data_IF_384608824647
#
_entry.id   IF_384608824647
#
_cell.length_a   1.000
_cell.length_b   1.000
_cell.length_c   1.000
_cell.angle_alpha   90.00
_cell.angle_beta   90.00
_cell.angle_gamma   90.00
#
_symmetry.space_group_name_H-M   'P 1'
#
loop_
_entity.id
_entity.type
_entity.pdbx_description
1 polymer ?
#
# COMPACT_ATOMS: atom_id res chain seq x y z
N UNK A 1 17.81 -4.50 31.85
CA UNK A 1 16.40 -5.04 32.46
C UNK A 1 16.09 -4.05 33.18
N UNK A 2 14.55 -3.67 33.12
CA UNK A 2 14.62 -3.54 34.38
C UNK A 2 14.30 -3.63 35.66
N UNK A 3 14.94 -3.32 36.66
CA UNK A 3 15.10 -4.07 37.88
C UNK A 3 13.91 -5.34 38.64
N UNK A 4 13.06 -4.62 37.98
CA UNK A 4 11.32 -5.54 38.70
C UNK A 4 10.79 -6.14 37.51
N UNK A 5 9.99 -6.97 37.77
CA UNK A 5 8.76 -8.31 36.90
C UNK A 5 7.96 -7.12 36.88
N UNK A 6 7.52 -6.06 37.55
CA UNK A 6 6.63 -5.34 37.38
C UNK A 6 6.62 -4.18 36.69
N UNK A 7 7.80 -3.78 36.74
CA UNK A 7 8.53 -2.84 35.51
C UNK A 7 8.62 -3.25 34.26
N UNK A 8 9.09 -4.41 33.83
CA UNK A 8 9.10 -5.15 33.03
C UNK A 8 7.80 -4.68 32.40
N UNK A 9 6.34 -5.47 33.05
CA UNK A 9 5.26 -5.40 32.54
C UNK A 9 4.59 -3.86 32.05
N UNK A 10 5.24 -3.12 32.94
CA UNK A 10 4.38 -2.06 32.60
C UNK A 10 5.40 -1.39 31.17
N UNK A 11 6.29 -1.70 30.89
CA UNK A 11 7.54 -1.38 29.79
C UNK A 11 6.61 -2.20 28.57
N UNK A 12 5.70 -3.23 28.96
CA UNK A 12 5.12 -4.02 27.35
C UNK A 12 3.71 -3.42 27.16
N UNK A 13 3.79 -2.57 25.88
CA UNK A 13 2.43 -2.46 25.30
C UNK A 13 2.64 -3.23 23.78
N UNK A 14 0.83 -3.54 23.55
CA UNK A 14 0.86 -3.83 22.42
C UNK A 14 0.88 -2.01 20.97
N UNK A 15 1.32 -2.71 20.11
CA UNK A 15 1.62 -1.51 19.25
C UNK A 15 -0.09 -1.62 18.39
N UNK A 16 -0.09 -0.74 17.55
CA UNK A 16 -1.20 -0.81 16.22
C UNK A 16 -1.33 -2.15 15.65
N UNK A 17 -1.00 -3.09 15.44
CA UNK A 17 -0.63 -4.23 15.06
C UNK A 17 -0.88 -5.06 16.03
N UNK A 18 -0.87 -5.21 16.91
CA UNK A 18 -1.09 -5.94 18.22
C UNK A 18 0.19 -7.05 18.27
N UNK A 19 1.35 -6.60 18.13
CA UNK A 19 2.86 -6.63 18.21
C UNK A 19 2.96 -6.34 19.83
N UNK A 20 4.06 -7.22 20.49
CA UNK A 20 4.24 -6.90 21.89
C UNK A 20 5.37 -5.59 21.37
N UNK A 21 5.65 -4.18 22.08
CA UNK A 21 7.06 -3.29 21.59
C UNK A 21 6.96 -2.81 23.22
N UNK A 22 8.04 -2.05 23.65
CA UNK A 22 8.43 -1.50 24.52
C UNK A 22 7.17 0.15 24.43
N UNK A 23 6.86 -0.21 25.45
CA UNK A 23 5.87 1.63 25.86
C UNK A 23 7.00 2.53 25.70
N UNK A 24 6.01 3.97 25.07
CA UNK A 24 7.15 5.13 24.58
C UNK A 24 7.27 5.95 26.05
N UNK A 25 7.08 5.47 27.45
CA UNK A 25 7.41 6.10 28.94
C UNK A 25 8.51 4.91 28.91
N UNK A 26 8.90 3.72 28.48
CA UNK A 26 10.12 2.45 28.23
C UNK A 26 11.29 3.61 28.60
N UNK A 27 12.44 3.35 29.22
CA UNK A 27 13.82 4.48 29.52
C UNK A 27 14.78 4.01 28.49
N UNK A 28 15.66 4.76 27.21
CA UNK A 28 16.03 4.48 26.21
C UNK A 28 17.14 3.40 26.27
N UNK A 29 17.72 3.39 27.61
CA UNK A 29 18.37 1.46 27.64
C UNK A 29 17.82 1.12 27.91
N UNK A 30 16.57 0.30 28.10
CA UNK A 30 15.72 -0.76 28.24
C UNK A 30 14.91 -0.82 26.79
N UNK A 31 14.62 -0.14 25.76
CA UNK A 31 14.26 -0.24 24.57
C UNK A 31 15.40 -0.86 23.67
N UNK A 32 14.87 -1.74 22.77
CA UNK A 32 15.21 -2.19 21.48
C UNK A 32 15.64 -1.56 21.34
N UNK A 33 16.76 -1.67 20.46
CA UNK A 33 17.98 0.05 19.90
C UNK A 33 16.95 0.13 18.32
N UNK A 34 15.62 0.06 18.10
CA UNK A 34 14.83 0.80 17.02
C UNK A 34 15.30 2.18 17.06
N UNK A 35 16.21 2.50 16.11
CA UNK A 35 16.45 3.66 15.89
C UNK A 35 15.51 4.65 15.95
N UNK A 36 15.90 6.19 16.92
CA UNK A 36 15.05 7.26 17.38
C UNK A 36 14.02 7.60 16.32
N UNK A 37 13.28 7.94 16.65
CA UNK A 37 12.06 9.02 15.56
C UNK A 37 12.31 9.73 15.07
N UNK A 38 12.13 9.50 13.34
CA UNK A 38 12.79 10.95 13.06
C UNK A 38 12.20 12.34 13.05
N UNK A 39 12.51 13.81 12.95
CA UNK A 39 12.23 14.31 12.76
C UNK A 39 11.08 14.80 12.02
N UNK A 40 9.60 15.22 12.28
CA UNK A 40 8.41 15.43 11.23
C UNK A 40 9.04 16.04 9.83
N UNK A 41 8.84 15.67 8.82
CA UNK A 41 8.66 16.38 7.70
C UNK A 41 7.41 16.73 6.99
N UNK A 42 7.57 18.08 6.32
CA UNK A 42 6.57 18.33 5.72
C UNK A 42 6.92 17.55 4.25
N UNK A 43 6.46 16.27 4.14
CA UNK A 43 6.85 15.71 3.00
C UNK A 43 5.70 15.30 1.87
N UNK A 44 4.97 16.55 1.44
CA UNK A 44 3.79 17.15 0.32
C UNK A 44 4.90 17.85 -0.66
N UNK A 45 5.68 18.55 0.10
CA UNK A 45 6.11 19.73 -0.64
C UNK A 45 7.12 18.91 -1.93
N UNK A 46 8.16 18.17 -1.09
CA UNK A 46 8.99 17.73 -1.77
C UNK A 46 8.49 16.55 -3.06
N UNK A 47 7.80 15.87 -2.93
CA UNK A 47 6.95 14.74 -3.77
C UNK A 47 6.30 15.66 -4.75
N UNK A 48 5.74 16.56 -4.54
CA UNK A 48 5.36 17.42 -5.90
C UNK A 48 6.14 18.37 -6.67
N UNK A 49 7.50 18.55 -6.10
CA UNK A 49 8.27 19.25 -6.84
C UNK A 49 9.06 17.72 -7.49
N UNK A 50 9.20 16.91 -6.69
CA UNK A 50 10.34 16.06 -7.99
C UNK A 50 9.53 15.74 -9.08
N UNK A 51 8.03 15.69 -8.55
CA UNK A 51 7.09 15.08 -9.61
C UNK A 51 6.89 16.18 -10.76
N UNK A 52 7.59 17.83 -10.75
CA UNK A 52 7.24 18.80 -11.34
C UNK A 52 6.08 19.21 -11.47
N UNK A 53 5.21 18.56 -10.51
CA UNK A 53 3.80 19.22 -10.04
C UNK A 53 4.09 20.12 -9.24
N UNK A 54 3.20 21.62 -9.32
CA UNK A 54 3.06 22.26 -8.12
C UNK A 54 2.18 21.74 -7.18
N UNK A 55 2.23 22.20 -5.69
CA UNK A 55 1.57 21.24 -4.50
C UNK A 55 -0.11 21.81 -5.08
N UNK A 56 -0.33 20.51 -5.92
CA UNK A 56 -1.77 20.87 -6.62
C UNK A 56 -2.44 19.73 -5.26
N UNK A 57 -3.65 19.91 -4.97
CA UNK A 57 -4.68 19.34 -4.29
C UNK A 57 -4.26 18.00 -4.54
N UNK A 58 -3.69 16.66 -3.71
CA UNK A 58 -4.30 15.27 -4.10
C UNK A 58 -5.77 14.91 -4.74
N UNK A 59 -5.56 14.54 -5.83
CA UNK A 59 -6.83 14.18 -6.27
C UNK A 59 -7.48 13.38 -5.94
N UNK A 60 -8.77 13.11 -5.84
CA UNK A 60 -9.81 11.84 -5.20
C UNK A 60 -9.75 10.58 -5.02
N UNK A 61 -9.06 10.67 -6.00
CA UNK A 61 -8.80 9.00 -6.94
C UNK A 61 -6.95 8.56 -6.42
N UNK A 62 -6.65 9.45 -6.14
CA UNK A 62 -5.09 9.48 -6.35
C UNK A 62 -5.00 9.21 -4.23
N UNK A 63 -5.89 10.04 -3.74
CA UNK A 63 -6.14 10.09 -2.49
C UNK A 63 -6.47 8.33 -2.02
N UNK A 64 -7.79 8.02 -2.85
CA UNK A 64 -7.94 6.76 -1.80
C UNK A 64 -7.00 5.30 -2.59
N UNK A 65 -6.09 5.45 -3.92
CA UNK A 65 -4.77 4.87 -3.88
C UNK A 65 -4.38 4.78 -3.26
N UNK A 66 -3.52 5.81 -2.78
CA UNK A 66 -2.97 5.93 -1.42
C UNK A 66 -3.36 5.10 0.10
N UNK A 67 -4.63 5.95 0.03
CA UNK A 67 -5.51 5.39 0.78
C UNK A 67 -5.50 3.47 1.13
N UNK A 68 -5.49 3.53 0.25
CA UNK A 68 -6.03 1.47 -0.08
C UNK A 68 -4.91 1.64 -0.12
N UNK A 69 -3.28 1.55 -0.76
CA UNK A 69 -2.11 1.56 -0.41
C UNK A 69 -1.71 1.68 1.15
N UNK A 70 -1.70 2.25 1.85
CA UNK A 70 -1.21 2.59 3.50
C UNK A 70 -2.18 1.57 3.74
N UNK A 71 -3.51 1.21 3.86
CA UNK A 71 -4.04 0.06 3.93
C UNK A 71 -3.41 -1.23 4.15
N UNK A 72 -3.27 -1.51 3.00
CA UNK A 72 -2.78 -2.92 2.06
C UNK A 72 -0.79 -3.32 3.15
N UNK A 73 -0.32 -2.05 3.23
CA UNK A 73 0.81 -2.15 3.45
C UNK A 73 0.80 -2.53 5.26
N UNK A 74 -0.11 -1.88 5.63
CA UNK A 74 -0.27 -2.33 7.26
C UNK A 74 -1.22 -3.76 7.61
N UNK A 75 -1.86 -3.89 6.98
CA UNK A 75 -2.39 -5.80 6.82
C UNK A 75 -0.89 -6.47 6.90
N UNK A 76 -0.23 -6.00 5.65
CA UNK A 76 1.17 -6.73 5.43
C UNK A 76 2.22 -7.15 6.68
N UNK A 77 1.97 -5.80 7.84
CA UNK A 77 2.72 -6.11 8.96
C UNK A 77 2.29 -6.90 10.04
N UNK A 78 0.59 -6.71 10.02
CA UNK A 78 -0.07 -8.12 10.96
C UNK A 78 0.26 -9.24 10.83
N UNK A 79 0.55 -9.79 9.45
CA UNK A 79 1.89 -11.49 9.32
C UNK A 79 2.90 -11.07 9.88
N UNK A 80 2.95 -12.44 10.76
CA UNK A 80 3.68 -12.52 12.06
C UNK A 80 4.83 -12.64 11.34
N UNK A 81 5.49 -13.06 10.06
CA UNK A 81 6.40 -13.54 9.15
C UNK A 81 7.59 -12.21 8.55
N UNK A 82 5.94 -11.46 8.72
CA UNK A 82 6.94 -9.94 8.05
C UNK A 82 8.02 -9.49 9.68
N UNK A 83 7.16 -8.75 10.32
CA UNK A 83 8.45 -8.12 11.56
C UNK A 83 9.16 -9.27 12.08
N UNK A 84 9.16 -10.34 11.87
CA UNK A 84 10.47 -11.11 12.29
C UNK A 84 11.41 -10.91 11.03
N UNK A 85 11.03 -11.06 9.55
CA UNK A 85 11.64 -10.66 8.47
C UNK A 85 12.32 -9.60 8.58
N UNK A 86 11.55 -8.64 8.65
CA UNK A 86 12.04 -6.76 8.98
C UNK A 86 13.11 -6.77 10.15
N UNK A 87 12.88 -7.47 11.11
CA UNK A 87 14.18 -7.09 12.48
C UNK A 87 15.31 -8.31 11.64
N UNK A 88 15.15 -9.22 11.24
CA UNK A 88 16.55 -9.76 10.49
C UNK A 88 17.34 -8.77 9.54
N UNK A 89 16.37 -8.10 9.05
CA UNK A 89 17.21 -6.63 7.53
C UNK A 89 18.02 -5.93 8.42
N UNK A 90 17.80 -5.48 9.51
CA UNK A 90 18.13 -4.45 10.71
C UNK A 90 19.89 -4.84 10.80
N UNK A 91 19.96 -5.88 10.69
CA UNK A 91 21.31 -6.64 10.82
C UNK A 91 21.82 -7.41 9.90
N UNK A 92 21.43 -6.95 8.41
CA UNK A 92 22.05 -7.11 7.08
C UNK A 92 22.63 -6.56 6.48
N UNK A 93 23.84 -6.80 6.50
CA UNK A 93 25.04 -5.36 6.30
C UNK A 93 25.19 -5.15 4.82
N UNK A 94 24.32 -6.15 3.68
CA UNK A 94 24.31 -5.49 2.42
C UNK A 94 22.99 -6.05 1.29
N UNK A 95 22.68 -5.82 0.77
CA UNK A 95 21.32 -6.50 -0.14
C UNK A 95 21.74 -7.44 -0.81
N UNK A 96 23.07 -8.01 -1.06
CA UNK A 96 23.08 -9.65 -1.61
C UNK A 96 22.60 -10.57 -0.60
N UNK A 97 22.22 -10.17 0.79
CA UNK A 97 22.51 -11.35 2.12
C UNK A 97 20.30 -10.94 2.44
N UNK A 98 19.70 -10.00 1.97
CA UNK A 98 18.76 -9.88 1.59
C UNK A 98 17.72 -11.24 1.33
N UNK A 99 17.02 -12.11 1.91
CA UNK A 99 16.36 -13.41 1.69
C UNK A 99 15.37 -13.12 0.34
N UNK A 100 15.44 -13.96 -0.77
CA UNK A 100 14.64 -13.98 -1.40
C UNK A 100 13.32 -13.98 -1.29
N UNK A 101 12.85 -14.42 -0.36
CA UNK A 101 11.25 -14.25 0.23
C UNK A 101 11.01 -12.62 0.59
N UNK A 102 11.91 -11.80 1.05
CA UNK A 102 12.08 -11.04 1.69
C UNK A 102 12.15 -9.97 0.55
N UNK A 103 12.79 -10.09 -0.73
CA UNK A 103 12.67 -9.50 -2.00
C UNK A 103 11.55 -9.50 -2.57
N UNK A 104 11.03 -10.42 -2.52
CA UNK A 104 9.47 -10.81 -2.97
C UNK A 104 8.47 -10.17 -2.55
N UNK A 105 8.20 -10.22 -1.13
CA UNK A 105 7.66 -9.43 -0.59
C UNK A 105 7.59 -7.88 -0.50
N UNK A 106 9.03 -7.43 -0.84
CA UNK A 106 9.32 -5.66 -0.87
C UNK A 106 8.99 -5.52 -2.58
N UNK A 107 9.14 -6.57 -3.52
CA UNK A 107 9.02 -6.16 -4.61
C UNK A 107 7.17 -6.32 -4.70
N UNK A 108 6.58 -6.86 -3.97
CA UNK A 108 5.11 -7.08 -3.80
C UNK A 108 4.33 -5.57 -3.38
N UNK A 109 5.10 -5.41 -2.46
CA UNK A 109 4.55 -4.24 -1.91
C UNK A 109 4.74 -3.20 -2.49
N UNK A 110 6.01 -2.68 -3.59
CA UNK A 110 6.19 -1.82 -4.29
C UNK A 110 5.10 -1.35 -5.56
N UNK A 111 5.33 -2.90 -6.54
CA UNK A 111 4.34 -2.97 -7.14
C UNK A 111 2.71 -2.85 -7.61
N UNK A 112 2.25 -3.01 -5.27
CA UNK A 112 0.59 -2.77 -5.92
C UNK A 112 0.88 -1.39 -5.35
N UNK A 113 1.88 -0.33 -4.87
CA UNK A 113 1.83 1.12 -5.31
C UNK A 113 1.75 1.31 -6.77
N UNK A 114 2.70 0.85 -7.82
CA UNK A 114 2.86 1.30 -9.11
C UNK A 114 1.85 0.72 -10.15
N UNK A 115 1.12 -0.17 -9.86
CA UNK A 115 -0.02 -1.13 -10.46
C UNK A 115 -1.18 -0.66 -10.78
N UNK A 116 -2.02 -0.79 -11.22
CA UNK A 116 -3.64 -0.80 -11.23
C UNK A 116 -4.11 -1.83 -10.03
N UNK A 117 -4.54 -0.91 -8.72
CA UNK A 117 -4.74 -1.99 -7.76
C UNK A 117 -6.00 -2.44 -7.67
N UNK A 118 -6.26 -4.10 -8.78
CA UNK A 118 -6.80 -4.31 -9.13
C UNK A 118 -7.35 -6.21 -8.58
N UNK A 119 -7.87 -6.17 -6.78
CA UNK A 119 -8.11 -7.51 -6.54
C UNK A 119 -9.13 -8.14 -7.31
N UNK A 120 -9.15 -9.57 -7.23
CA UNK A 120 -9.87 -9.93 -7.61
C UNK A 120 -9.74 -11.50 -7.93
N UNK A 121 -10.67 -12.42 -8.03
CA UNK A 121 -10.50 -14.00 -8.31
C UNK A 121 -9.87 -14.31 -9.47
N UNK A 122 -9.79 -13.69 -10.68
CA UNK A 122 -9.19 -13.64 -11.61
C UNK A 122 -7.70 -12.70 -11.78
N UNK A 123 -7.61 -11.90 -11.17
CA UNK A 123 -6.79 -11.07 -10.96
C UNK A 123 -5.62 -11.28 -10.49
N UNK A 124 -5.66 -12.18 -9.62
CA UNK A 124 -4.43 -12.84 -8.63
C UNK A 124 -3.64 -14.03 -9.15
N UNK A 125 -3.15 -13.38 -10.71
CA UNK A 125 -1.99 -14.11 -11.18
C UNK A 125 -0.71 -13.28 -11.03
N UNK A 126 -0.37 -13.23 -9.82
CA UNK A 126 1.12 -12.91 -9.19
C UNK A 126 1.87 -12.98 -10.46
N UNK A 127 2.34 -12.52 -10.95
CA UNK A 127 3.89 -12.50 -11.65
C UNK A 127 4.53 -13.23 -10.51
N UNK A 128 4.90 -14.65 -10.37
CA UNK A 128 5.79 -15.39 -9.45
C UNK A 128 6.88 -15.33 -10.99
N UNK A 129 7.67 -14.07 -11.17
CA UNK A 129 8.53 -13.84 -12.10
C UNK A 129 9.73 -14.68 -10.82
N UNK A 130 10.22 -15.32 -11.34
CA UNK A 130 11.46 -16.23 -10.40
C UNK A 130 12.39 -14.80 -9.88
N UNK A 131 12.69 -14.08 -9.07
CA UNK A 131 13.25 -13.21 -9.26
C UNK A 131 14.81 -13.34 -8.97
N UNK A 132 15.73 -13.23 -9.76
CA UNK A 132 17.36 -13.14 -9.91
C UNK A 132 17.64 -12.49 -8.64
N UNK A 133 18.03 -12.58 -7.65
CA UNK A 133 18.92 -11.82 -6.53
C UNK A 133 19.38 -11.00 -6.67
N UNK A 134 20.51 -11.23 -7.74
CA UNK A 134 21.68 -10.42 -8.21
C UNK A 134 21.08 -9.45 -9.33
N UNK A 135 19.52 -9.78 -10.12
CA UNK A 135 18.78 -8.56 -10.79
C UNK A 135 18.16 -7.58 -10.06
N UNK A 136 18.08 -6.54 -10.76
CA UNK A 136 17.72 -5.50 -10.56
C UNK A 136 16.24 -5.65 -11.36
N UNK A 137 15.37 -5.24 -10.83
CA UNK A 137 14.05 -5.12 -11.77
C UNK A 137 13.54 -4.22 -11.74
N UNK A 138 13.15 -4.10 -13.45
CA UNK A 138 12.26 -3.27 -14.11
C UNK A 138 11.18 -3.65 -13.77
N UNK A 139 10.38 -2.61 -12.84
CA UNK A 139 8.53 -2.85 -12.71
C UNK A 139 7.75 -2.36 -13.87
N UNK A 140 8.25 -1.37 -14.19
CA UNK A 140 7.50 -0.78 -15.34
C UNK A 140 8.24 -0.36 -16.40
N UNK A 141 8.11 0.41 -17.68
CA UNK A 141 9.15 0.74 -18.69
C UNK A 141 9.99 1.96 -18.03
N UNK A 142 9.68 2.54 -17.15
CA UNK A 142 10.02 3.84 -16.43
C UNK A 142 10.71 3.82 -15.29
N UNK A 143 10.16 2.36 -14.66
CA UNK A 143 10.84 2.43 -13.25
C UNK A 143 11.67 1.36 -12.70
N UNK A 144 12.06 1.88 -12.41
CA UNK A 144 13.61 0.70 -11.57
C UNK A 144 14.03 0.64 -10.45
N UNK A 145 13.35 -0.04 -10.22
CA UNK A 145 13.83 -1.12 -8.63
C UNK A 145 15.32 -1.71 -8.42
N UNK A 146 15.77 -1.13 -7.24
CA UNK A 146 17.04 -1.59 -6.62
C UNK A 146 16.90 -1.98 -4.50
N UNK A 147 16.88 -2.87 -4.12
CA UNK A 147 17.01 -3.18 -3.02
C UNK A 147 18.16 -2.89 -2.54
N UNK A 148 18.38 -2.23 -1.00
CA UNK A 148 19.46 -1.66 -0.55
C UNK A 148 19.23 -1.46 1.14
N UNK A 149 20.21 -1.87 1.96
CA UNK A 149 19.97 -1.62 3.32
C UNK A 149 20.23 -0.18 3.93
N UNK A 150 19.95 0.13 4.82
CA UNK A 150 20.72 1.60 5.75
C UNK A 150 20.32 2.61 5.14
N UNK A 151 19.54 2.94 4.23
CA UNK A 151 19.47 4.07 3.76
C UNK A 151 18.95 5.25 4.66
N UNK A 152 19.12 5.13 6.05
CA UNK A 152 19.33 6.30 6.99
C UNK A 152 20.69 6.87 6.67
N UNK A 153 21.52 6.00 6.30
CA UNK A 153 23.02 6.24 6.04
C UNK A 153 22.93 7.09 4.52
N UNK A 154 23.82 8.53 5.04
CA UNK A 154 23.67 9.17 3.45
C UNK A 154 25.12 9.03 2.62
N UNK A 155 26.16 8.55 3.23
CA UNK A 155 27.17 7.83 2.49
C UNK A 155 26.64 6.81 1.58
N UNK A 156 25.62 5.63 2.38
CA UNK A 156 24.95 4.45 2.08
C UNK A 156 24.31 5.01 0.76
N UNK A 157 23.55 6.07 0.96
CA UNK A 157 22.18 6.50 -0.17
C UNK A 157 23.21 7.24 -1.24
N UNK A 158 24.53 7.58 -1.59
CA UNK A 158 24.59 8.10 -2.36
C UNK A 158 25.52 7.37 -3.49
N UNK A 159 26.57 6.14 -2.54
CA UNK A 159 27.08 5.09 -3.22
C UNK A 159 25.78 4.71 -4.15
N UNK A 160 24.97 4.28 -3.59
CA UNK A 160 23.51 3.28 -4.54
C UNK A 160 22.58 3.97 -5.00
N UNK A 161 22.60 5.56 -5.20
CA UNK A 161 22.08 6.28 -6.54
C UNK A 161 22.99 6.03 -7.41
N UNK A 162 24.38 6.30 -7.21
CA UNK A 162 25.38 6.33 -8.23
C UNK A 162 25.18 5.28 -9.32
N UNK A 163 25.09 3.93 -8.31
CA UNK A 163 24.80 2.50 -9.23
C UNK A 163 23.67 2.35 -9.56
N UNK A 164 22.46 2.80 -9.08
CA UNK A 164 21.40 3.16 -10.02
C UNK A 164 21.05 3.84 -11.22
N UNK A 165 21.96 4.98 -10.80
CA UNK A 165 21.92 5.47 -12.13
C UNK A 165 23.12 5.36 -13.20
N UNK A 166 23.82 4.25 -13.06
CA UNK A 166 24.76 3.79 -13.80
C UNK A 166 23.70 2.61 -14.61
N UNK A 167 23.10 1.88 -13.92
CA UNK A 167 22.39 0.95 -14.31
C UNK A 167 20.94 1.15 -15.49
N UNK A 168 20.82 2.22 -14.92
CA UNK A 168 19.27 2.79 -15.45
C UNK A 168 19.73 3.36 -17.13
N UNK A 169 21.02 4.26 -16.78
CA UNK A 169 21.49 4.51 -17.87
C UNK A 169 22.10 3.56 -18.99
N UNK A 170 22.05 2.17 -18.45
CA UNK A 170 22.73 1.36 -19.85
C UNK A 170 21.56 0.83 -19.96
N UNK A 171 20.33 0.57 -19.41
CA UNK A 171 19.02 -0.25 -20.13
C UNK A 171 18.06 0.71 -20.69
N UNK A 172 17.81 1.83 -19.80
CA UNK A 172 16.55 2.45 -20.24
C UNK A 172 16.53 2.61 -22.17
N UNK A 173 15.58 3.21 -22.27
CA UNK A 173 14.80 3.61 -23.61
C UNK A 173 14.82 4.76 -23.62
N UNK A 174 15.78 5.57 -24.70
CA UNK A 174 15.99 6.90 -25.15
C UNK A 174 14.72 7.94 -25.02
N UNK A 175 14.91 9.13 -24.44
CA UNK A 175 13.87 10.18 -24.91
C UNK A 175 12.66 10.46 -23.62
N UNK A 176 13.08 9.74 -22.69
CA UNK A 176 11.90 9.70 -21.29
C UNK A 176 12.94 9.45 -19.68
N UNK A 177 12.30 10.26 -19.36
CA UNK A 177 12.49 10.48 -17.56
C UNK A 177 12.52 8.71 -17.19
N UNK A 178 13.40 8.41 -16.84
CA UNK A 178 13.07 6.91 -15.87
C UNK A 178 13.17 7.36 -14.30
N UNK A 179 12.32 6.84 -13.77
CA UNK A 179 12.21 6.61 -11.73
C UNK A 179 13.41 5.75 -11.52
N UNK A 180 14.16 6.03 -10.50
CA UNK A 180 14.79 4.86 -10.12
C UNK A 180 13.94 4.96 -8.39
N UNK A 181 13.80 3.67 -8.12
CA UNK A 181 13.69 3.85 -6.66
C UNK A 181 14.20 2.95 -5.85
N UNK A 182 15.28 3.56 -4.59
CA UNK A 182 15.99 2.52 -3.90
C UNK A 182 15.43 2.20 -2.44
N UNK A 183 15.07 1.06 -2.22
CA UNK A 183 13.98 0.54 -1.67
C UNK A 183 15.01 -0.30 -0.36
N UNK A 184 14.65 -0.04 0.95
CA UNK A 184 15.39 -0.60 1.82
C UNK A 184 13.82 -1.60 3.61
N UNK A 185 13.19 -1.72 2.85
CA UNK A 185 11.55 -1.70 3.86
C UNK A 185 11.38 -0.72 4.61
N UNK A 186 12.14 -0.18 5.37
CA UNK A 186 11.99 1.06 6.38
C UNK A 186 12.35 2.06 5.81
N UNK A 187 13.10 2.24 4.34
CA UNK A 187 13.04 3.45 4.21
C UNK A 187 13.48 3.71 2.40
N UNK A 188 12.80 4.63 1.66
CA UNK A 188 12.90 4.36 0.17
C UNK A 188 13.56 6.23 -0.26
N UNK A 189 14.21 6.11 -1.67
CA UNK A 189 14.77 7.24 -2.12
C UNK A 189 13.89 6.83 -3.78
N UNK A 190 13.43 8.14 -4.24
CA UNK A 190 13.45 8.20 -5.26
C UNK A 190 14.47 9.30 -6.12
N UNK A 191 14.50 8.53 -7.59
CA UNK A 191 15.45 9.60 -8.06
C UNK A 191 14.65 9.27 -9.82
N UNK A 192 14.65 10.53 -10.01
CA UNK A 192 14.35 10.78 -11.75
C UNK A 192 15.79 10.90 -12.69
N UNK A 193 15.80 10.36 -13.40
CA UNK A 193 16.56 10.09 -14.72
C UNK A 193 16.45 10.95 -15.81
N UNK A 194 16.51 11.93 -16.03
CA UNK A 194 16.71 12.60 -17.19
C UNK A 194 17.59 11.94 -18.98
N UNK A 195 17.37 12.28 -20.18
CA UNK A 195 18.12 11.69 -21.20
C UNK A 195 19.49 12.19 -20.94
N UNK A 196 19.97 13.10 -20.49
CA UNK A 196 21.60 13.82 -20.71
C UNK A 196 21.86 12.85 -19.05
N UNK A 197 21.51 12.15 -18.89
CA UNK A 197 21.67 10.99 -17.15
C UNK A 197 21.57 12.02 -16.60
N UNK A 198 21.36 13.35 -16.10
CA UNK A 198 21.36 14.24 -14.63
C UNK A 198 20.37 13.75 -13.84
N UNK A 199 20.66 13.51 -12.83
CA UNK A 199 19.42 12.98 -11.88
C UNK A 199 19.08 14.15 -10.77
N UNK A 200 18.04 14.19 -10.22
CA UNK A 200 18.08 14.55 -8.96
C UNK A 200 17.35 13.40 -7.84
N UNK A 201 17.67 13.70 -6.47
CA UNK A 201 17.25 12.13 -5.59
C UNK A 201 16.61 13.10 -4.36
N UNK A 202 15.40 12.55 -3.82
CA UNK A 202 14.58 12.84 -2.66
C UNK A 202 15.74 12.43 -1.63
N UNK A 203 15.54 12.90 -0.44
CA UNK A 203 16.05 12.73 1.29
C UNK A 203 15.50 11.67 1.06
N UNK A 204 16.17 10.15 1.80
CA UNK A 204 15.51 9.55 2.36
C UNK A 204 14.51 9.46 2.97
N UNK A 205 13.63 8.66 2.89
CA UNK A 205 11.89 8.69 3.32
C UNK A 205 11.55 7.48 3.92
N UNK A 206 10.87 7.84 4.97
CA UNK A 206 10.22 6.45 6.01
C UNK A 206 9.44 5.88 4.70
N UNK A 207 9.57 4.87 4.86
CA UNK A 207 8.63 3.97 4.21
C UNK A 207 7.56 3.07 5.02
N UNK A 208 8.13 2.12 5.55
CA UNK A 208 7.72 1.52 6.55
C UNK A 208 7.36 2.38 8.28
N UNK A 209 5.86 2.54 9.03
CA UNK A 209 5.83 3.43 9.96
C UNK A 209 7.14 2.95 11.30
N UNK A 210 6.88 3.43 11.76
CA UNK A 210 7.66 3.25 13.15
C UNK A 210 6.51 2.28 14.20
N UNK A 211 7.26 1.11 15.07
CA UNK A 211 6.16 0.82 15.28
C UNK A 211 4.87 1.42 16.73
N UNK A 212 5.72 2.70 17.25
CA UNK A 212 5.15 3.63 17.87
C UNK A 212 4.46 4.84 16.97
N UNK A 213 3.71 4.53 15.77
CA UNK A 213 3.26 5.50 15.15
C UNK A 213 1.91 5.57 15.42
N UNK A 214 0.94 6.74 15.73
CA UNK A 214 -0.28 6.51 15.31
C UNK A 214 -0.98 6.81 14.16
N UNK A 215 -0.12 7.06 13.39
CA UNK A 215 -0.75 6.93 11.94
C UNK A 215 0.52 5.71 11.07
N UNK A 216 -0.41 5.15 10.27
CA UNK A 216 -0.03 3.85 9.29
C UNK A 216 0.96 4.76 8.27
N UNK A 217 0.30 6.10 7.89
CA UNK A 217 1.06 7.03 7.05
C UNK A 217 2.74 7.46 7.24
N UNK A 218 2.98 7.12 5.94
CA UNK A 218 4.44 7.29 5.76
C UNK A 218 4.89 8.54 4.28
N UNK A 219 5.69 9.47 4.92
CA UNK A 219 6.24 10.27 3.64
C UNK A 219 6.42 9.16 2.38
N UNK A 220 7.12 7.97 2.70
CA UNK A 220 7.69 7.11 1.98
C UNK A 220 6.70 6.06 0.93
N UNK A 221 5.07 5.83 1.86
CA UNK A 221 4.29 5.00 1.18
C UNK A 221 4.21 5.96 0.26
N UNK A 222 3.92 7.72 0.78
CA UNK A 222 3.09 8.71 -0.14
C UNK A 222 3.57 8.76 -1.38
N UNK A 223 5.30 8.75 -1.66
CA UNK A 223 5.89 8.96 -2.45
C UNK A 223 5.93 8.57 -3.57
N UNK A 224 5.89 6.74 -3.21
CA UNK A 224 5.71 5.87 -3.80
C UNK A 224 4.33 5.47 -5.03
N UNK A 225 3.00 5.69 -4.11
CA UNK A 225 1.86 6.13 -4.38
C UNK A 225 1.13 6.90 -5.27
N UNK A 226 2.20 7.74 -4.91
CA UNK A 226 1.94 9.44 -6.52
C UNK A 226 3.30 9.12 -7.25
N UNK A 227 3.84 8.51 -7.11
CA UNK A 227 4.99 8.14 -8.42
C UNK A 227 4.00 6.73 -9.33
N UNK A 228 3.66 6.21 -8.04
CA UNK A 228 3.13 4.47 -8.96
C UNK A 228 1.66 5.48 -9.88
N UNK A 229 1.12 6.52 -9.21
CA UNK A 229 -0.16 7.23 -10.08
C UNK A 229 0.27 8.28 -11.24
N UNK A 230 1.44 8.82 -10.89
CA UNK A 230 2.41 9.56 -11.73
C UNK A 230 2.36 8.82 -12.92
N UNK A 231 2.55 7.88 -12.96
CA UNK A 231 3.73 6.73 -13.68
C UNK A 231 1.88 6.48 -14.40
N UNK A 232 1.01 5.96 -14.16
CA UNK A 232 -0.15 5.23 -14.77
C UNK A 232 -0.64 6.49 -15.69
N UNK A 233 -0.38 7.50 -15.07
CA UNK A 233 -1.29 8.71 -16.10
C UNK A 233 -0.39 9.18 -16.95
N UNK A 234 0.62 9.11 -16.97
CA UNK A 234 2.27 9.34 -17.95
C UNK A 234 2.54 8.46 -18.57
N UNK A 235 2.65 7.34 -18.23
CA UNK A 235 2.86 5.72 -19.00
C UNK A 235 2.02 5.70 -20.36
N UNK A 236 3.20 5.89 -21.76
CA UNK A 236 2.72 5.26 -22.82
C UNK A 236 2.71 3.96 -22.86
N UNK A 237 1.26 3.50 -22.98
CA UNK A 237 1.31 1.42 -23.84
C UNK A 237 2.44 1.44 -24.69
N UNK A 238 2.79 0.27 -24.36
CA UNK A 238 4.45 -0.60 -24.99
C UNK A 238 3.51 -0.75 -26.45
N UNK A 239 4.18 -0.46 -27.46
CA UNK A 239 3.40 -0.40 -28.85
C UNK A 239 3.48 -2.15 -29.09
N UNK A 240 3.91 -3.07 -28.66
CA UNK A 240 4.15 -4.45 -28.91
C UNK A 240 3.20 -4.90 -29.11
N UNK A 241 1.67 -4.82 -28.52
CA UNK A 241 0.09 -5.71 -28.00
C UNK A 241 -0.95 -4.91 -28.65
N UNK A 242 -0.52 -3.72 -30.06
CA UNK A 242 -1.50 -2.87 -30.58
C UNK A 242 -2.13 -3.29 -31.79
N UNK A 243 -3.41 -3.48 -31.74
CA UNK A 243 -4.52 -3.50 -32.70
C UNK A 243 -3.44 -2.61 -33.99
N UNK A 244 -3.57 -3.43 -34.98
CA UNK A 244 -3.11 -2.66 -36.54
C UNK A 244 -3.93 -1.32 -36.77
N UNK A 245 -3.61 -0.23 -37.14
CA UNK A 245 -4.51 0.84 -37.13
C UNK A 245 -5.44 0.87 -37.81
N UNK A 246 -5.46 -0.11 -38.95
CA UNK A 246 -6.84 -0.83 -39.85
C UNK A 246 -7.82 -1.01 -38.72
N UNK A 247 -7.72 -1.50 -37.50
CA UNK A 247 -9.09 -2.04 -36.75
C UNK A 247 -9.70 -1.20 -36.39
N UNK A 248 -11.18 -1.58 -36.39
CA UNK A 248 -12.56 -0.86 -36.28
C UNK A 248 -12.52 -0.56 -34.72
N UNK A 249 -11.88 -0.75 -33.69
CA UNK A 249 -11.61 -0.73 -32.47
C UNK A 249 -11.12 1.08 -32.70
N UNK A 250 -10.13 1.11 -33.53
CA UNK A 250 -9.57 2.78 -33.51
C UNK A 250 -10.24 3.93 -34.47
N UNK A 251 -11.54 3.28 -35.08
CA UNK A 251 -12.84 4.05 -35.71
C UNK A 251 -13.99 4.75 -34.34
N UNK A 252 -13.82 3.88 -33.59
CA UNK A 252 -15.07 3.71 -32.27
C UNK A 252 -15.13 5.15 -31.91
N UNK A 253 -16.10 6.01 -32.06
CA UNK A 253 -16.47 7.03 -31.53
C UNK A 253 -15.98 6.97 -29.35
N UNK A 254 -15.66 7.95 -29.03
CA UNK A 254 -14.97 8.09 -27.83
C UNK A 254 -15.98 7.89 -26.90
N UNK A 255 -17.02 8.30 -27.22
CA UNK A 255 -18.58 8.40 -26.55
C UNK A 255 -19.17 7.15 -26.29
N UNK A 256 -18.93 6.08 -27.88
CA UNK A 256 -19.28 4.76 -27.10
C UNK A 256 -18.05 4.13 -26.73
N UNK A 257 -17.04 4.09 -26.86
CA UNK A 257 -15.98 3.72 -26.10
C UNK A 257 -16.45 4.18 -24.46
N UNK A 258 -16.37 5.31 -24.22
CA UNK A 258 -17.15 5.44 -22.63
C UNK A 258 -18.24 4.66 -21.91
N UNK A 259 -19.42 4.27 -23.30
CA UNK A 259 -20.23 3.55 -22.85
C UNK A 259 -19.70 1.47 -22.93
N UNK A 260 -19.03 1.23 -23.66
CA UNK A 260 -18.31 0.23 -23.47
C UNK A 260 -17.83 -0.13 -22.02
N UNK A 261 -16.67 0.85 -21.81
CA UNK A 261 -15.64 0.98 -20.94
C UNK A 261 -16.56 0.61 -19.00
N UNK A 262 -17.92 1.21 -19.19
CA UNK A 262 -18.80 1.35 -18.22
C UNK A 262 -19.18 -0.25 -17.90
N UNK A 263 -19.36 -0.85 -18.93
CA UNK A 263 -19.98 -2.36 -18.81
C UNK A 263 -18.76 -3.43 -18.74
N UNK A 264 -17.20 -3.02 -18.91
CA UNK A 264 -16.52 -4.01 -18.19
C UNK A 264 -15.95 -4.05 -17.27
N UNK A 265 -15.68 -5.47 -16.81
CA UNK A 265 -14.83 -5.03 -15.60
C UNK A 265 -13.15 -5.00 -15.15
N UNK A 266 -12.60 -4.72 -14.55
CA UNK A 266 -11.49 -4.60 -13.85
C UNK A 266 -10.36 -5.32 -15.39
N UNK A 267 -10.50 -6.18 -15.08
CA UNK A 267 -9.53 -7.65 -16.29
C UNK A 267 -10.02 -7.04 -17.48
N UNK A 268 -11.13 -6.92 -18.36
CA UNK A 268 -11.23 -6.56 -19.21
C UNK A 268 -10.59 -5.06 -19.74
N UNK A 269 -10.82 -4.02 -18.49
CA UNK A 269 -10.65 -3.05 -19.26
C UNK A 269 -8.85 -2.86 -19.01
N UNK A 270 -8.21 -3.65 -17.98
CA UNK A 270 -6.38 -3.61 -18.60
C UNK A 270 -6.36 -4.19 -19.51
N UNK A 271 -7.17 -5.26 -19.92
CA UNK A 271 -6.68 -5.79 -21.31
C UNK A 271 -7.21 -5.25 -22.46
N UNK A 272 -8.19 -4.80 -22.48
CA UNK A 272 -8.33 -3.93 -23.12
C UNK A 272 -7.61 -2.10 -23.74
N UNK A 273 -7.21 -1.97 -22.83
CA UNK A 273 -5.64 -0.61 -22.80
C UNK A 273 -4.47 -1.46 -23.10
N UNK A 274 -4.47 -2.70 -22.85
CA UNK A 274 -3.16 -3.24 -23.42
C UNK A 274 -3.58 -3.32 -24.79
N UNK A 275 -4.78 -3.50 -25.11
CA UNK A 275 -4.96 -3.74 -27.07
C UNK A 275 -4.56 -2.87 -27.92
N UNK A 276 -5.46 -1.75 -27.03
CA UNK A 276 -6.12 -0.45 -28.16
C UNK A 276 -5.59 0.51 -27.29
N UNK A 277 -4.29 1.32 -27.67
CA UNK A 277 -3.87 2.33 -26.64
C UNK A 277 -4.72 3.81 -27.10
N UNK A 278 -5.28 3.95 -28.03
CA UNK A 278 -6.18 4.87 -27.91
C UNK A 278 -7.60 4.93 -27.09
N UNK A 279 -7.84 4.15 -26.68
CA UNK A 279 -8.87 4.11 -25.26
C UNK A 279 -7.83 4.30 -24.07
N UNK A 280 -6.52 4.46 -23.63
CA UNK A 280 -6.01 4.76 -23.09
C UNK A 280 -6.41 6.03 -21.88
N UNK A 281 -6.30 7.29 -22.63
CA UNK A 281 -7.03 8.56 -21.61
C UNK A 281 -8.56 8.02 -21.21
N UNK A 282 -9.44 7.19 -21.85
CA UNK A 282 -10.70 6.77 -21.17
C UNK A 282 -10.82 5.99 -19.98
N UNK A 283 -9.87 4.91 -20.19
CA UNK A 283 -9.96 3.66 -19.21
C UNK A 283 -9.00 3.97 -18.21
N UNK A 284 -7.76 4.91 -18.28
CA UNK A 284 -6.85 5.74 -17.20
C UNK A 284 -7.89 6.36 -16.63
N UNK A 285 -9.20 6.89 -16.94
CA UNK A 285 -10.05 7.68 -15.59
C UNK A 285 -10.22 7.05 -15.18
N UNK A 286 -10.86 5.77 -15.38
CA UNK A 286 -11.54 4.55 -14.55
C UNK A 286 -10.23 3.51 -13.77
N UNK A 287 -9.42 3.09 -14.48
CA UNK A 287 -8.46 2.26 -13.54
C UNK A 287 -7.64 2.99 -12.96
N UNK A 288 -7.57 4.57 -12.78
CA UNK A 288 -6.52 5.13 -11.78
C UNK A 288 -7.75 4.90 -10.16
N UNK A 289 -9.14 4.07 -10.36
CA UNK A 289 -9.77 3.93 -8.88
C UNK A 289 -9.01 2.29 -8.14
N UNK A 290 -9.10 1.95 -7.47
CA UNK A 290 -8.80 0.77 -6.86
C UNK A 290 -10.10 0.04 -7.66
N UNK A 291 -9.85 -1.28 -7.74
CA UNK A 291 -10.71 -1.89 -7.61
C UNK A 291 -11.12 -3.40 -6.92
N UNK A 292 -12.10 -4.10 -6.36
CA UNK A 292 -12.05 -5.13 -5.67
C UNK A 292 -13.16 -5.77 -6.05
N UNK A 293 -13.13 -7.10 -6.71
CA UNK A 293 -13.48 -8.05 -8.25
C UNK A 293 -14.36 -6.31 -8.96
N UNK A 294 -15.55 -6.30 -9.23
CA UNK A 294 -16.22 -5.62 -9.86
C UNK A 294 -16.88 -4.50 -9.22
N UNK A 295 -16.46 -4.42 -8.20
CA UNK A 295 -16.50 -2.75 -7.49
C UNK A 295 -15.42 -2.10 -7.19
N UNK A 296 -15.71 -0.81 -7.87
CA UNK A 296 -14.74 0.44 -7.79
C UNK A 296 -15.19 0.86 -6.36
N UNK A 297 -13.89 1.04 -5.45
CA UNK A 297 -13.21 1.74 -4.12
C UNK A 297 -13.98 2.67 -4.59
N UNK A 298 -15.26 3.44 -3.51
CA UNK A 298 -14.85 5.10 -3.26
C UNK A 298 -14.89 6.10 -2.35
N UNK A 299 -14.39 5.13 -1.24
CA UNK A 299 -14.04 5.47 0.13
C UNK A 299 -12.33 4.88 0.67
N UNK A 300 -12.09 5.70 1.15
CA UNK A 300 -10.82 4.78 2.23
C UNK A 300 -11.38 5.12 3.76
N UNK A 301 -11.90 4.51 4.53
CA UNK A 301 -12.11 4.60 6.12
C UNK A 301 -10.71 4.89 6.85
N UNK A 302 -10.49 5.90 7.67
CA UNK A 302 -9.29 5.88 8.03
C UNK A 302 -9.36 4.57 9.66
N UNK A 303 -8.11 3.96 9.20
CA UNK A 303 -7.67 3.24 10.20
C UNK A 303 -7.83 3.72 12.18
N UNK A 304 -7.95 4.40 12.53
CA UNK A 304 -7.93 5.21 13.56
C UNK A 304 -9.84 5.10 14.62
N UNK A 305 -10.47 5.30 13.50
CA UNK A 305 -12.10 5.17 13.93
C UNK A 305 -12.46 4.05 14.18
N UNK A 306 -11.43 2.39 14.01
CA UNK A 306 -12.24 1.01 14.47
C UNK A 306 -11.57 0.34 14.83
N UNK A 307 -10.41 0.66 16.67
CA UNK A 307 -10.09 -0.33 16.88
C UNK A 307 -11.11 -1.52 17.50
N UNK A 308 -11.92 -1.04 18.08
CA UNK A 308 -13.09 -1.84 18.61
C UNK A 308 -13.79 -2.65 17.14
N UNK A 309 -14.14 -2.12 16.17
CA UNK A 309 -14.64 -2.73 15.07
C UNK A 309 -13.63 -4.02 14.22
N UNK A 310 -12.28 -3.13 14.69
CA UNK A 310 -11.20 -4.01 13.90
C UNK A 310 -11.16 -5.32 15.26
N UNK A 311 -11.16 -5.21 16.20
CA UNK A 311 -11.14 -6.53 17.02
C UNK A 311 -12.32 -7.24 16.94
N UNK A 312 -13.02 -6.82 16.59
CA UNK A 312 -14.91 -7.32 16.41
C UNK A 312 -14.57 -8.36 15.42
N UNK A 313 -14.20 -7.46 14.11
CA UNK A 313 -13.57 -8.50 13.17
C UNK A 313 -12.57 -9.26 13.24
N UNK A 314 -11.59 -9.17 13.57
CA UNK A 314 -10.60 -10.16 13.89
C UNK A 314 -11.13 -11.31 15.02
N UNK A 315 -11.81 -10.74 16.08
CA UNK A 315 -12.50 -11.94 17.05
C UNK A 315 -13.55 -12.58 15.54
N UNK A 316 -14.41 -12.00 14.96
CA UNK A 316 -15.08 -12.66 14.24
C UNK A 316 -14.08 -13.66 13.13
N UNK A 317 -13.39 -13.20 12.37
CA UNK A 317 -12.35 -13.93 11.65
C UNK A 317 -11.43 -15.27 12.28
N UNK A 318 -11.20 -14.76 13.82
CA UNK A 318 -10.05 -15.87 14.68
C UNK A 318 -11.28 -17.23 14.75
N UNK A 319 -12.35 -16.58 14.82
CA UNK A 319 -13.41 -17.77 14.92
C UNK A 319 -13.87 -18.37 13.52
N UNK A 320 -13.62 -17.64 12.69
CA UNK A 320 -13.73 -17.89 11.24
C UNK A 320 -12.46 -19.04 10.89
N UNK A 321 -11.13 -18.99 11.20
CA UNK A 321 -10.32 -19.84 10.99
C UNK A 321 -9.46 -18.51 9.93
N UNK A 322 -9.44 -17.45 10.08
CA UNK A 322 -9.17 -16.44 8.65
C UNK A 322 -8.50 -15.26 8.97
N UNK A 323 -7.30 -15.00 7.89
CA UNK A 323 -6.85 -13.81 8.03
C UNK A 323 -6.89 -12.56 8.20
N UNK A 324 -6.38 -11.71 9.05
CA UNK A 324 -6.46 -10.00 8.98
C UNK A 324 -6.91 -8.93 7.42
N UNK A 325 -8.09 -8.56 7.69
CA UNK A 325 -8.78 -7.78 6.91
C UNK A 325 -8.92 -6.26 6.95
N UNK A 326 -8.77 -5.27 5.70
CA UNK A 326 -9.55 -4.23 5.56
C UNK A 326 -11.11 -3.86 5.52
N UNK A 327 -11.82 -2.56 6.00
CA UNK A 327 -13.04 -2.60 5.52
C UNK A 327 -12.93 -1.57 4.11
N UNK A 328 -13.43 -2.20 3.50
CA UNK A 328 -13.70 -1.42 2.39
C UNK A 328 -15.00 -1.14 1.91
N UNK A 329 -15.54 0.13 1.57
CA UNK A 329 -16.96 0.67 1.16
C UNK A 329 -16.89 0.51 -0.59
N UNK A 330 -17.70 -0.75 -1.14
CA UNK A 330 -18.10 -0.62 -2.73
C UNK A 330 -19.37 0.18 -2.97
N UNK A 331 -19.69 1.11 -4.24
CA UNK A 331 -20.80 1.32 -4.41
C UNK A 331 -21.41 0.07 -5.64
N UNK A 332 -22.59 -0.47 -5.50
CA UNK A 332 -23.36 -0.91 -6.47
C UNK A 332 -24.83 -1.03 -5.79
N UNK A 333 -25.50 0.09 -5.73
CA UNK A 333 -26.83 0.05 -5.44
C UNK A 333 -27.35 -0.20 -3.56
N UNK A 334 -26.10 -1.11 -2.65
CA UNK A 334 -25.88 -0.88 -1.34
C UNK A 334 -24.40 -0.66 -1.08
N UNK A 335 -24.22 -0.78 0.13
CA UNK A 335 -22.99 -0.30 0.79
C UNK A 335 -22.85 -1.81 1.29
N UNK A 336 -21.88 -2.05 0.61
CA UNK A 336 -21.08 -3.57 1.19
C UNK A 336 -19.74 -3.66 1.67
N UNK A 337 -19.13 -4.36 2.43
CA UNK A 337 -18.27 -4.06 3.19
C UNK A 337 -17.02 -5.19 2.86
N UNK A 338 -16.02 -5.08 2.06
CA UNK A 338 -15.65 -6.02 1.56
C UNK A 338 -14.12 -6.62 2.36
N UNK A 339 -13.60 -7.63 2.65
CA UNK A 339 -12.54 -7.75 4.15
C UNK A 339 -11.62 -8.03 2.91
N UNK A 340 -10.64 -7.73 2.57
CA UNK A 340 -9.15 -8.10 1.99
C UNK A 340 -8.30 -8.52 2.81
N UNK A 341 -7.44 -9.55 2.45
CA UNK A 341 -6.40 -9.91 3.39
C UNK A 341 -5.28 -9.70 1.91
N UNK A 342 -4.10 -9.66 2.98
CA UNK A 342 -2.24 -9.36 2.07
C UNK A 342 -2.44 -9.93 1.50
N UNK A 343 -3.27 -11.09 0.84
CA UNK A 343 -2.82 -11.50 -0.39
C UNK A 343 -3.73 -11.79 -1.66
N UNK A 344 -4.66 -10.72 -1.37
CA UNK A 344 -5.59 -10.31 -1.80
C UNK A 344 -6.60 -10.93 -2.08
N UNK A 345 -7.04 -11.99 -1.51
CA UNK A 345 -7.94 -12.93 -1.64
C UNK A 345 -8.94 -12.31 -0.94
N UNK A 346 -10.22 -12.34 -1.35
CA UNK A 346 -11.42 -11.73 -0.64
C UNK A 346 -12.18 -12.66 -0.33
N UNK A 347 -12.17 -12.53 0.96
CA UNK A 347 -14.09 -13.09 1.74
C UNK A 347 -14.86 -11.92 2.07
N UNK A 348 -15.89 -11.99 0.65
CA UNK A 348 -17.12 -10.98 0.97
C UNK A 348 -18.03 -11.39 2.10
N UNK A 349 -17.39 -10.88 3.37
CA UNK A 349 -18.87 -11.24 4.63
C UNK A 349 -20.12 -10.33 4.37
N UNK A 350 -20.87 -10.91 4.38
CA UNK A 350 -22.31 -10.14 4.10
C UNK A 350 -22.40 -9.71 5.88
N UNK A 351 -21.84 -8.68 5.94
CA UNK A 351 -22.39 -8.51 7.49
C UNK A 351 -23.80 -7.95 7.62
N UNK A 352 -24.83 -8.36 7.93
CA UNK A 352 -26.38 -8.46 6.80
C UNK A 352 -27.17 -7.69 8.20
N UNK A 353 -26.59 -6.29 8.29
CA UNK A 353 -26.80 -5.06 9.01
C UNK A 353 -27.78 -4.26 7.61
N UNK A 354 -28.31 -3.87 8.11
CA UNK A 354 -29.41 -2.81 7.46
C UNK A 354 -29.08 -1.68 7.70
N UNK A 355 -27.61 -0.67 7.36
CA UNK A 355 -26.90 0.46 7.87
C UNK A 355 -28.18 1.25 8.21
N UNK A 356 -28.60 1.98 9.57
CA UNK A 356 -28.88 2.93 9.29
C UNK A 356 -28.37 4.10 8.89
N UNK A 357 -28.90 5.39 8.58
CA UNK A 357 -28.31 6.55 8.20
C UNK A 357 -27.41 7.43 8.78
N UNK A 358 -26.20 8.22 8.13
CA UNK A 358 -25.08 8.67 9.18
C UNK A 358 -25.96 9.66 10.39
N UNK A 359 -26.98 9.91 10.86
CA UNK A 359 -27.04 10.69 11.73
C UNK A 359 -27.57 10.03 12.69
N UNK A 360 -27.68 8.84 12.63
CA UNK A 360 -27.79 7.49 14.13
C UNK A 360 -26.34 7.31 14.60
N UNK A 361 -25.47 7.41 14.05
CA UNK A 361 -23.87 7.13 14.52
C UNK A 361 -23.76 7.94 15.41
N UNK A 362 -24.10 9.62 15.26
CA UNK A 362 -23.82 10.59 16.16
C UNK A 362 -24.39 10.65 17.40
N UNK A 363 -25.54 9.83 17.16
CA UNK A 363 -27.15 9.48 18.49
C UNK A 363 -25.94 8.79 19.54
N UNK A 364 -25.59 7.52 18.51
CA UNK A 364 -24.93 6.73 19.74
C UNK A 364 -23.43 6.96 20.30
N UNK A 365 -22.96 7.68 19.48
CA UNK A 365 -21.51 8.03 20.45
C UNK A 365 -22.01 9.41 21.34
N UNK A 366 -23.46 9.94 21.28
CA UNK A 366 -23.48 11.19 22.95
C UNK A 366 -23.92 9.76 23.59
N UNK A 367 -24.06 8.40 23.34
CA UNK A 367 -24.84 7.69 24.53
C UNK A 367 -23.79 6.42 25.30
N UNK A 368 -22.14 6.92 24.69
CA UNK A 368 -21.79 5.45 25.06
C UNK A 368 -20.79 6.34 25.84
N UNK A 369 -20.69 7.80 26.92
CA UNK A 369 -19.81 8.50 28.09
C UNK A 369 -20.51 7.85 29.68
N UNK A 370 -21.18 6.67 29.69
CA UNK A 370 -21.93 6.23 30.67
C UNK A 370 -21.46 4.46 31.10
N UNK A 371 -20.31 4.48 31.73
CA UNK A 371 -20.12 3.02 32.04
C UNK A 371 -20.61 1.49 32.24
N UNK A 372 -19.36 0.57 32.04
CA UNK A 372 -19.67 -0.83 32.73
C UNK A 372 -20.49 -1.78 31.74
N UNK A 373 -20.64 -1.50 30.49
CA UNK A 373 -21.76 -2.73 29.88
C UNK A 373 -20.77 -3.79 29.07
N UNK A 374 -19.49 -3.53 28.86
CA UNK A 374 -18.60 -4.70 28.63
C UNK A 374 -18.32 -5.65 28.27
N UNK A 375 -18.97 -6.15 29.81
CA UNK A 375 -18.81 -7.64 29.97
C UNK A 375 -20.05 -8.37 29.97
N UNK A 376 -21.33 -7.59 29.81
CA UNK A 376 -22.60 -8.01 29.77
C UNK A 376 -22.73 -8.39 28.14
N UNK A 377 -22.28 -7.67 27.35
CA UNK A 377 -22.28 -7.74 25.71
C UNK A 377 -21.73 -8.98 25.71
N UNK A 378 -20.08 -9.14 26.12
CA UNK A 378 -19.66 -10.00 25.58
C UNK A 378 -20.08 -11.45 26.57
N UNK A 379 -21.14 -11.88 27.30
CA UNK A 379 -21.59 -12.82 28.25
C UNK A 379 -22.75 -13.45 26.93
N UNK A 380 -23.82 -12.53 26.79
CA UNK A 380 -24.45 -12.33 25.47
C UNK A 380 -23.91 -13.21 24.49
N UNK A 381 -22.85 -12.41 23.82
CA UNK A 381 -22.43 -12.77 22.64
C UNK A 381 -22.29 -14.44 22.56
N UNK A 382 -20.94 -15.33 23.62
CA UNK A 382 -20.89 -16.58 24.08
C UNK A 382 -21.95 -17.39 24.18
N UNK A 383 -22.99 -16.63 24.87
CA UNK A 383 -24.38 -17.84 25.11
C UNK A 383 -25.16 -17.99 23.74
N UNK A 384 -25.32 -16.59 23.09
CA UNK A 384 -25.80 -17.16 21.36
C UNK A 384 -24.58 -17.69 20.68
N UNK A 385 -23.31 -17.97 20.94
CA UNK A 385 -22.38 -19.43 19.95
C UNK A 385 -22.40 -20.61 20.51
N UNK A 386 -23.45 -20.84 21.22
CA UNK A 386 -23.45 -22.30 22.10
C UNK A 386 -24.70 -22.29 21.45
N UNK A 387 -25.67 -21.78 20.60
CA UNK A 387 -27.14 -22.75 20.32
C UNK A 387 -27.41 -23.04 18.90
N UNK A 388 -26.51 -21.98 18.06
CA UNK A 388 -25.55 -22.72 16.36
C UNK A 388 -24.66 -23.55 16.71
#
# INVERSE_FOLDING_TARGET
MPDSEKLFVKCIKLDLYGFRICAPSTPEEHRCNWKLRPPPVDDNLYIAELLGKTAQAIGTCEAMHIGLYKVLINLARGNPEVPYGLQILEAVPHRTHISADMLSIGIGMIELALGHMLFGKEVIKSSTTVYDPAGFPWLAPDIFLQFTTHLDNECNVKENILELVEEISLKRRPGRIAYGILFSFFHCVIVPVDEDTKFKSTVSMHFLPSYHTISPSTPGITAVACLGYHCLTTGTTDTANTLPPAHFLNQVPLDMVAHIVTDLGPSDLASLTSAVPLFSPAMSMLLRYPFIDEYCLVEVLPFSRTPALMLKVFSALDAAGSDVPALVVGKHGHSQFLLLNFLGELKAVDVGYELSTRDDWELEAKHEEEDDEDAELYSRFVNFMRVA
#
